data_IF_575200714427
#
_entry.id   IF_575200714427
#
_cell.length_a   1.000
_cell.length_b   1.000
_cell.length_c   1.000
_cell.angle_alpha   90.00
_cell.angle_beta   90.00
_cell.angle_gamma   90.00
#
_symmetry.space_group_name_H-M   'P 1'
#
loop_
_entity.id
_entity.type
_entity.pdbx_description
1 polymer ?
#
# COMPACT_ATOMS: atom_id res chain seq x y z
N UNK A 1 10.47 11.12 4.45
CA UNK A 1 9.56 10.69 5.24
C UNK A 1 8.25 10.70 4.73
N UNK A 2 7.73 9.59 4.35
CA UNK A 2 6.50 9.83 3.53
C UNK A 2 5.11 10.57 3.86
N UNK A 3 4.89 11.74 2.93
CA UNK A 3 4.01 12.46 3.12
C UNK A 3 2.79 12.25 3.71
N UNK A 4 2.09 10.54 4.18
CA UNK A 4 1.11 9.60 4.53
C UNK A 4 1.40 9.04 5.58
N UNK A 5 2.52 9.28 6.49
CA UNK A 5 2.95 8.40 7.67
C UNK A 5 2.28 7.73 7.85
N UNK A 6 0.55 7.97 8.45
CA UNK A 6 -0.63 7.38 8.87
C UNK A 6 -1.28 6.98 8.14
N UNK A 7 -1.70 6.67 7.00
CA UNK A 7 -1.91 5.82 5.64
C UNK A 7 -0.66 4.54 5.65
N UNK A 8 0.55 4.61 5.58
CA UNK A 8 1.85 3.83 5.19
C UNK A 8 1.32 2.58 6.70
N UNK A 9 1.36 3.84 7.88
CA UNK A 9 1.30 2.56 8.80
C UNK A 9 0.10 2.00 8.94
N UNK A 10 -1.08 2.16 8.80
CA UNK A 10 -2.77 1.99 8.69
C UNK A 10 -2.40 0.29 7.51
N UNK A 11 -1.93 0.88 6.28
CA UNK A 11 -2.02 0.32 4.96
C UNK A 11 -0.75 -1.03 5.49
N UNK A 12 0.47 -1.07 6.04
CA UNK A 12 1.49 -1.77 6.16
C UNK A 12 0.92 -3.22 7.03
N UNK A 13 -0.04 -2.32 8.27
CA UNK A 13 -0.24 -3.41 9.22
C UNK A 13 -1.34 -4.37 8.79
N UNK A 14 -2.53 -3.51 7.84
CA UNK A 14 -3.04 -4.60 6.88
C UNK A 14 -2.33 -5.67 5.78
N UNK A 15 -1.50 -4.85 4.76
CA UNK A 15 -0.33 -5.49 4.06
C UNK A 15 0.22 -7.09 5.04
N UNK A 16 0.80 -6.69 6.10
CA UNK A 16 1.49 -7.87 6.90
C UNK A 16 0.43 -8.93 6.85
N UNK A 17 -1.05 -8.46 7.52
CA UNK A 17 -2.19 -9.95 7.76
C UNK A 17 -2.06 -10.88 5.93
N UNK A 18 -2.99 -9.57 4.94
CA UNK A 18 -2.77 -9.98 3.79
C UNK A 18 -1.25 -10.93 3.22
N UNK A 19 -0.06 -11.17 3.79
CA UNK A 19 0.91 -11.60 3.42
C UNK A 19 0.98 -13.08 3.88
N UNK A 20 0.78 -12.71 5.80
CA UNK A 20 0.79 -13.72 6.27
C UNK A 20 -0.47 -14.84 6.14
N UNK A 21 -1.20 -14.45 5.23
CA UNK A 21 -2.58 -15.26 4.89
C UNK A 21 -2.63 -15.70 3.58
N UNK A 22 -1.01 -15.63 2.97
CA UNK A 22 -0.87 -15.93 1.29
C UNK A 22 -2.25 -15.61 0.26
N UNK A 23 -2.80 -14.44 0.65
CA UNK A 23 -3.18 -13.90 -0.03
C UNK A 23 -2.78 -13.22 -1.31
N UNK A 24 -2.85 -13.71 -2.49
CA UNK A 24 -1.97 -12.76 -3.74
C UNK A 24 -2.93 -11.22 -4.15
N UNK A 25 -2.03 -10.44 -3.52
CA UNK A 25 -2.27 -9.27 -3.49
C UNK A 25 -1.84 -8.39 -4.98
N UNK A 26 -2.06 -7.87 -5.62
CA UNK A 26 -2.50 -7.32 -7.21
C UNK A 26 -2.48 -5.63 -7.03
N UNK A 27 -1.81 -4.76 -7.73
CA UNK A 27 -1.51 -3.54 -8.16
C UNK A 27 -3.02 -3.09 -7.50
N UNK A 28 -4.10 -3.22 -8.08
CA UNK A 28 -5.41 -2.79 -8.05
C UNK A 28 -6.40 -2.61 -6.78
N UNK A 29 -5.89 -4.31 -6.33
CA UNK A 29 -6.32 -4.37 -4.68
C UNK A 29 -5.59 -3.67 -3.31
N UNK A 30 -4.12 -3.12 -3.83
CA UNK A 30 -3.28 -2.62 -2.86
C UNK A 30 -3.93 -0.67 -3.12
N UNK A 31 -4.29 -0.66 -4.42
CA UNK A 31 -4.61 0.60 -4.72
C UNK A 31 -6.39 0.87 -4.01
N UNK A 32 -6.89 -0.02 -4.40
CA UNK A 32 -8.29 -0.06 -3.75
C UNK A 32 -8.39 0.39 -1.95
N UNK A 33 -7.68 -0.45 -1.47
CA UNK A 33 -7.11 -0.41 -0.18
C UNK A 33 -6.34 1.12 0.32
N UNK A 34 -5.77 1.25 -0.32
CA UNK A 34 -4.82 2.16 -0.15
C UNK A 34 -6.37 3.84 0.11
N UNK A 35 -7.14 3.77 -1.21
CA UNK A 35 -7.87 5.00 -1.14
C UNK A 35 -9.20 4.47 -0.29
N UNK A 36 -9.63 3.75 -0.20
CA UNK A 36 -10.94 3.50 1.42
C UNK A 36 -9.85 3.34 2.72
N UNK A 37 -8.80 3.37 3.01
CA UNK A 37 -8.23 3.52 4.16
C UNK A 37 -8.17 5.44 4.26
N UNK A 38 -7.32 6.28 3.03
CA UNK A 38 -7.36 7.76 2.60
C UNK A 38 -8.78 8.21 3.13
N UNK A 39 -9.80 7.62 2.38
CA UNK A 39 -11.35 8.67 2.10
C UNK A 39 -11.85 8.11 4.20
N UNK A 40 -11.02 7.34 4.39
CA UNK A 40 -11.94 6.85 6.17
C UNK A 40 -10.85 8.04 6.83
N UNK A 41 -9.84 8.07 6.32
CA UNK A 41 -8.79 9.24 7.56
C UNK A 41 -8.72 10.56 7.18
N UNK A 42 -9.88 11.43 6.08
CA UNK A 42 -9.86 12.57 5.73
C UNK A 42 -9.18 12.62 4.77
N UNK A 43 -8.36 11.93 4.42
CA UNK A 43 -7.17 12.25 3.51
C UNK A 43 -7.30 12.38 1.77
N UNK A 44 -8.09 13.57 1.47
CA UNK A 44 -8.25 13.81 0.16
C UNK A 44 -7.61 13.97 -0.61
N UNK A 45 -6.65 14.64 0.00
CA UNK A 45 -5.60 14.91 -1.58
C UNK A 45 -4.33 13.55 -1.58
N UNK A 46 -4.84 12.22 -1.07
CA UNK A 46 -4.10 11.26 -1.69
C UNK A 46 -4.62 10.51 -3.07
N UNK A 47 -4.20 10.33 -3.73
CA UNK A 47 -5.14 9.97 -4.98
C UNK A 47 -4.30 8.51 -5.46
N UNK A 48 -3.61 7.48 -4.15
CA UNK A 48 -3.41 6.20 -4.82
C UNK A 48 -2.46 6.35 -5.91
N UNK A 49 -1.57 7.38 -6.29
CA UNK A 49 -0.85 7.46 -7.20
C UNK A 49 0.30 5.90 -7.59
N UNK A 50 0.09 5.30 -8.64
CA UNK A 50 0.87 4.47 -8.73
C UNK A 50 2.68 4.82 -8.47
N UNK A 51 3.34 5.86 -7.81
CA UNK A 51 4.24 6.01 -7.71
C UNK A 51 4.24 5.52 -5.99
N UNK A 52 2.92 5.82 -5.29
CA UNK A 52 3.26 5.75 -4.11
C UNK A 52 3.17 3.96 -3.85
N UNK A 53 2.33 3.32 -4.45
CA UNK A 53 2.08 2.22 -4.52
C UNK A 53 3.61 1.58 -4.57
N UNK A 54 4.41 1.74 -5.74
CA UNK A 54 6.00 1.23 -6.01
C UNK A 54 6.71 1.75 -4.73
N UNK A 55 7.27 2.68 -4.17
CA UNK A 55 7.58 3.02 -2.86
C UNK A 55 7.34 2.48 -1.96
N UNK A 56 5.86 2.28 -1.54
CA UNK A 56 5.30 1.00 -0.18
C UNK A 56 6.22 0.37 -0.68
N UNK A 57 6.20 -0.85 -1.93
CA UNK A 57 6.50 -1.70 -2.40
C UNK A 57 7.91 -2.24 -1.89
N UNK A 58 9.22 -1.47 -2.02
CA UNK A 58 10.30 -1.35 -2.53
C UNK A 58 10.63 -0.69 -1.28
N UNK A 59 9.90 -0.50 -0.11
CA UNK A 59 9.95 0.10 1.96
C UNK A 59 10.22 -1.38 2.18
N UNK A 60 8.81 -2.07 1.87
CA UNK A 60 8.41 -3.24 2.43
C UNK A 60 8.64 -4.55 1.78
N UNK A 61 8.77 -4.64 0.65
CA UNK A 61 9.13 -6.01 0.16
C UNK A 61 10.49 -6.11 0.10
N UNK A 62 11.32 -6.76 0.84
CA UNK A 62 12.48 -7.42 0.93
C UNK A 62 12.32 -8.59 -0.39
N UNK A 63 12.19 -8.07 -1.34
CA UNK A 63 12.73 -9.41 -2.47
C UNK A 63 11.71 -10.17 -2.59
N UNK A 64 10.81 -10.07 -4.22
CA UNK A 64 10.72 -11.67 -5.00
C UNK A 64 9.88 -10.75 -6.63
N UNK A 65 10.75 -11.11 -7.45
CA UNK A 65 10.31 -10.76 -8.52
C UNK A 65 10.24 -9.79 -9.50
N UNK A 66 10.80 -9.08 -9.79
CA UNK A 66 10.95 -7.84 -11.20
C UNK A 66 11.05 -9.05 -12.14
N UNK A 67 10.11 -9.47 -12.50
CA UNK A 67 9.78 -10.13 -14.08
C UNK A 67 8.96 -8.94 -14.87
N UNK A 68 9.57 -8.72 -16.01
CA UNK A 68 8.91 -7.75 -16.44
C UNK A 68 7.34 -8.32 -17.50
#
# INVERSE_FOLDING_TARGET
>A
MSTYSELDSIFFAWYEQVRNSNIPVNKNILQEKALGIAASNSMNTFSGSNEWISRFKIHHSNDDNADE
#
